data_IF_008514949080
#
_entry.id   IF_008514949080
#
_cell.length_a   1.000
_cell.length_b   1.000
_cell.length_c   1.000
_cell.angle_alpha   90.00
_cell.angle_beta   90.00
_cell.angle_gamma   90.00
#
_symmetry.space_group_name_H-M   'P 1'
#
loop_
_entity.id
_entity.type
_entity.pdbx_description
1 polymer ?
#
# COMPACT_ATOMS: atom_id res chain seq x y z
N UNK A 1 -39.67 33.79 11.37
CA UNK A 1 -38.94 32.95 11.54
C UNK A 1 -37.84 32.85 10.87
N UNK A 2 -36.53 33.20 10.85
CA UNK A 2 -35.59 32.55 10.11
C UNK A 2 -34.57 31.22 10.23
N UNK A 3 -34.39 30.44 9.36
CA UNK A 3 -34.16 29.43 9.17
C UNK A 3 -33.00 29.19 8.99
N UNK A 4 -31.99 29.06 10.11
CA UNK A 4 -30.82 29.07 9.53
C UNK A 4 -30.17 27.80 8.95
N UNK A 5 -29.35 27.82 7.47
CA UNK A 5 -28.90 26.44 7.48
C UNK A 5 -27.77 26.12 7.89
N UNK A 6 -27.75 25.29 8.43
CA UNK A 6 -26.62 24.35 8.91
C UNK A 6 -25.64 24.83 8.38
N UNK A 7 -24.48 25.09 8.69
CA UNK A 7 -22.93 24.84 7.85
C UNK A 7 -22.31 23.46 7.96
N UNK A 8 -22.21 22.67 7.17
CA UNK A 8 -21.70 21.26 7.51
C UNK A 8 -20.40 21.87 7.71
N UNK A 9 -19.62 21.95 8.74
CA UNK A 9 -17.96 21.78 8.35
C UNK A 9 -17.42 20.35 7.67
N UNK A 10 -17.12 20.55 6.79
CA UNK A 10 -16.05 19.87 6.08
C UNK A 10 -14.76 19.78 7.33
N UNK A 11 -14.36 19.21 8.02
CA UNK A 11 -13.01 18.59 8.69
C UNK A 11 -12.76 18.31 7.44
N UNK A 12 -11.74 18.84 6.68
CA UNK A 12 -10.79 18.20 6.02
C UNK A 12 -10.07 17.50 6.46
N UNK A 13 -9.82 16.25 7.19
CA UNK A 13 -9.01 15.64 8.08
C UNK A 13 -8.04 15.45 7.51
N UNK A 14 -6.37 16.13 8.85
CA UNK A 14 -5.66 16.29 7.77
C UNK A 14 -4.88 14.72 8.17
N UNK A 15 -4.78 14.91 6.59
CA UNK A 15 -4.07 13.12 6.53
C UNK A 15 -2.64 13.41 6.88
N UNK A 16 -2.68 12.18 7.83
CA UNK A 16 -1.55 11.82 8.58
C UNK A 16 -0.11 11.14 7.70
N UNK A 17 1.24 11.84 7.58
CA UNK A 17 1.96 11.43 6.43
C UNK A 17 3.05 10.38 6.93
N UNK A 18 3.22 10.43 7.90
CA UNK A 18 4.51 10.37 8.84
C UNK A 18 3.85 9.22 9.96
N UNK A 19 4.40 8.14 9.90
CA UNK A 19 4.09 7.08 11.36
C UNK A 19 4.71 6.17 11.44
N UNK A 20 5.10 5.57 12.95
CA UNK A 20 6.12 4.39 13.36
C UNK A 20 5.46 3.37 13.33
N UNK A 21 5.67 2.05 12.85
CA UNK A 21 5.70 1.04 13.36
C UNK A 21 6.74 0.36 14.09
N UNK A 22 6.17 0.23 15.41
CA UNK A 22 7.01 -0.30 16.88
C UNK A 22 6.91 -1.86 16.96
N UNK A 23 5.92 -2.08 16.83
CA UNK A 23 6.12 -3.54 16.96
C UNK A 23 6.45 -4.13 15.96
N UNK A 24 6.63 -5.92 15.19
CA UNK A 24 6.58 -6.60 14.07
C UNK A 24 6.60 -5.81 13.07
N UNK A 25 7.85 -6.09 12.32
CA UNK A 25 8.37 -5.39 10.96
C UNK A 25 8.63 -3.90 11.83
N UNK A 26 8.93 -3.34 12.57
CA UNK A 26 9.75 -2.65 12.81
C UNK A 26 9.88 -1.17 11.67
N UNK A 27 9.36 0.00 11.44
CA UNK A 27 10.23 0.78 10.41
C UNK A 27 9.51 2.33 10.83
N UNK A 28 9.87 3.05 9.98
CA UNK A 28 8.99 4.37 10.11
C UNK A 28 7.77 3.74 8.06
N UNK A 29 6.71 4.85 7.89
CA UNK A 29 6.14 5.06 6.82
C UNK A 29 6.12 6.38 6.66
N UNK A 30 6.50 7.13 5.43
CA UNK A 30 6.03 7.90 4.87
C UNK A 30 4.57 7.84 3.70
N UNK A 31 3.58 8.40 3.74
CA UNK A 31 3.07 9.16 2.45
C UNK A 31 3.21 9.83 1.84
N UNK A 32 3.77 9.86 0.36
CA UNK A 32 4.07 10.89 -0.27
C UNK A 32 3.03 11.01 -1.43
N UNK A 33 3.07 12.16 -2.07
CA UNK A 33 2.16 12.67 -3.39
C UNK A 33 3.13 12.36 -4.36
N UNK A 34 2.39 11.60 -5.23
CA UNK A 34 2.69 11.52 -6.62
C UNK A 34 2.06 12.16 -7.26
N UNK A 35 2.14 12.28 -8.82
CA UNK A 35 1.30 13.00 -10.33
C UNK A 35 0.20 11.45 -10.43
N UNK A 36 0.07 10.60 -9.39
CA UNK A 36 -1.29 9.79 -9.39
C UNK A 36 -1.11 8.48 -10.67
N UNK A 37 -1.74 7.64 -9.83
CA UNK A 37 -1.17 6.06 -10.74
C UNK A 37 -2.04 5.90 -11.81
N UNK A 38 -1.23 5.83 -13.09
CA UNK A 38 -1.30 5.20 -14.56
C UNK A 38 -2.54 4.74 -14.83
N UNK A 39 -2.72 3.59 -14.41
CA UNK A 39 -3.39 2.61 -14.34
C UNK A 39 -5.11 2.85 -14.06
N UNK A 40 -5.29 3.74 -13.19
CA UNK A 40 -6.67 4.34 -12.94
C UNK A 40 -8.11 3.06 -13.38
N UNK A 41 -7.88 2.04 -13.63
CA UNK A 41 -9.16 0.65 -13.77
C UNK A 41 -9.49 0.41 -12.27
N UNK A 42 -8.75 0.12 -11.50
CA UNK A 42 -9.30 -0.46 -10.14
C UNK A 42 -10.49 -0.14 -9.55
N UNK A 43 -11.71 -1.01 -9.33
CA UNK A 43 -12.37 -1.02 -8.86
C UNK A 43 -12.88 -0.13 -7.11
N UNK A 44 -11.91 -0.52 -6.76
CA UNK A 44 -12.00 -0.51 -5.39
C UNK A 44 -11.23 0.75 -5.08
N UNK A 45 -10.32 1.36 -5.32
CA UNK A 45 -9.23 2.44 -4.85
C UNK A 45 -9.84 3.58 -5.53
N UNK A 46 -9.95 4.58 -4.48
CA UNK A 46 -10.03 6.26 -4.51
C UNK A 46 -8.69 6.68 -4.04
N UNK A 47 -7.66 6.14 -3.99
CA UNK A 47 -5.94 7.08 -3.50
C UNK A 47 -5.97 8.24 -4.74
N UNK A 48 -6.77 8.22 -5.96
CA UNK A 48 -6.27 9.11 -7.23
C UNK A 48 -6.63 10.30 -6.34
N UNK A 49 -7.28 10.90 -5.60
CA UNK A 49 -8.32 12.27 -4.47
C UNK A 49 -6.89 12.66 -3.95
N UNK A 50 -5.91 11.90 -3.83
CA UNK A 50 -4.34 12.46 -3.11
C UNK A 50 -3.39 12.28 -4.23
N UNK A 51 -3.43 12.78 -5.55
CA UNK A 51 -3.07 12.77 -6.20
C UNK A 51 -2.60 14.81 -7.16
N UNK A 52 -1.42 14.75 -7.38
CA UNK A 52 -1.39 16.39 -7.94
C UNK A 52 -0.42 15.65 -9.31
N UNK A 53 -0.63 16.65 -10.28
CA UNK A 53 -0.11 16.67 -11.54
C UNK A 53 1.19 17.84 -11.56
N UNK A 54 0.80 19.06 -10.38
CA UNK A 54 2.55 19.44 -10.29
C UNK A 54 3.36 19.08 -9.43
N UNK A 55 4.38 18.73 -10.02
CA UNK A 55 5.48 18.20 -9.46
C UNK A 55 5.97 18.98 -8.13
N UNK A 56 6.45 20.40 -8.41
CA UNK A 56 7.07 21.36 -7.64
C UNK A 56 6.03 21.44 -6.65
N UNK A 57 4.80 21.21 -5.97
CA UNK A 57 3.73 21.10 -5.37
C UNK A 57 4.32 19.85 -4.68
N UNK A 58 4.23 18.36 -5.30
CA UNK A 58 4.76 17.44 -4.52
C UNK A 58 5.77 17.31 -3.89
N UNK A 59 6.62 17.86 -4.82
CA UNK A 59 8.08 18.14 -4.23
C UNK A 59 8.25 18.86 -3.05
N UNK A 60 6.97 20.07 -2.73
CA UNK A 60 7.05 21.09 -1.83
C UNK A 60 6.70 19.95 0.11
N UNK A 61 5.14 19.32 -0.63
CA UNK A 61 4.92 18.57 0.17
C UNK A 61 5.84 17.28 0.30
N UNK A 62 6.14 16.49 0.16
CA UNK A 62 6.75 15.47 -0.08
C UNK A 62 8.30 16.09 1.10
N UNK A 63 9.01 16.96 0.60
CA UNK A 63 10.36 17.42 1.65
C UNK A 63 10.20 17.89 2.85
N UNK A 64 8.66 17.81 3.41
CA UNK A 64 8.13 18.13 4.50
C UNK A 64 7.82 17.21 5.50
N UNK A 65 7.19 16.02 4.57
CA UNK A 65 7.10 14.94 5.29
C UNK A 65 8.55 13.98 5.23
N UNK A 66 9.14 13.86 4.68
CA UNK A 66 10.55 13.75 4.51
C UNK A 66 11.11 13.96 6.00
N UNK A 67 11.06 15.46 6.26
CA UNK A 67 11.37 15.91 7.39
C UNK A 67 12.00 15.50 8.86
N UNK A 68 10.38 14.74 8.55
CA UNK A 68 10.13 13.43 10.07
C UNK A 68 11.17 12.77 9.97
N UNK A 69 11.43 11.85 9.05
CA UNK A 69 12.27 10.96 9.04
C UNK A 69 13.17 10.86 10.50
N UNK A 70 13.60 9.98 11.65
CA UNK A 70 14.63 10.10 11.95
C UNK A 70 15.82 9.04 12.08
N UNK A 71 15.23 7.59 11.04
CA UNK A 71 16.41 6.43 10.95
C UNK A 71 16.34 5.19 12.18
N UNK A 72 15.31 5.81 13.22
CA UNK A 72 15.16 5.24 14.39
C UNK A 72 15.61 3.25 13.98
N UNK A 73 14.46 2.92 13.13
CA UNK A 73 14.53 1.30 12.54
C UNK A 73 15.67 0.78 11.61
N UNK A 74 16.24 2.16 10.92
CA UNK A 74 17.39 2.00 9.68
C UNK A 74 16.06 1.35 8.41
N UNK A 75 14.98 1.54 8.39
CA UNK A 75 14.32 0.50 7.71
C UNK A 75 13.23 1.72 7.74
N UNK A 76 12.69 1.85 6.21
CA UNK A 76 11.43 2.92 5.55
C UNK A 76 10.82 2.78 4.66
N UNK A 77 9.83 2.29 4.92
CA UNK A 77 8.27 2.47 3.78
C UNK A 77 7.97 3.60 3.33
N UNK A 78 7.83 3.81 1.88
CA UNK A 78 7.43 4.73 1.36
C UNK A 78 6.06 4.35 0.39
N UNK A 79 5.19 5.09 1.09
CA UNK A 79 3.80 4.17 0.17
C UNK A 79 3.04 5.96 -0.52
N UNK A 80 2.35 5.85 -1.57
CA UNK A 80 2.19 6.75 -2.40
C UNK A 80 1.15 6.86 -3.11
N UNK A 81 -0.16 7.22 -3.56
CA UNK A 81 -1.74 7.28 -3.95
C UNK A 81 -0.81 6.66 -5.93
N UNK A 82 0.02 5.66 -5.78
CA UNK A 82 0.13 5.01 -6.71
C UNK A 82 1.27 4.22 -7.06
N UNK A 83 2.26 4.05 -7.89
CA UNK A 83 3.55 3.43 -7.74
C UNK A 83 4.53 4.73 -7.58
N UNK A 84 5.97 3.84 -6.74
CA UNK A 84 7.03 4.34 -6.79
C UNK A 84 7.76 5.57 -7.83
N UNK A 85 7.54 4.79 -9.36
CA UNK A 85 7.81 5.26 -10.84
C UNK A 85 6.30 7.00 -11.06
N UNK A 86 5.94 7.10 -10.11
CA UNK A 86 5.34 7.98 -10.23
C UNK A 86 5.63 9.35 -9.15
N UNK A 87 6.20 9.47 -8.67
CA UNK A 87 6.78 9.93 -7.69
C UNK A 87 7.93 11.03 -8.98
N UNK A 88 7.82 12.45 -8.49
CA UNK A 88 8.99 13.52 -8.94
C UNK A 88 10.31 13.26 -8.87
N UNK A 89 11.36 13.44 -10.09
CA UNK A 89 12.63 12.56 -9.82
C UNK A 89 13.47 13.64 -8.68
N UNK A 90 13.10 14.87 -8.29
CA UNK A 90 13.24 15.43 -7.53
C UNK A 90 13.15 14.98 -5.67
N UNK A 91 12.32 14.03 -5.47
CA UNK A 91 11.71 13.65 -4.43
C UNK A 91 12.37 12.37 -4.12
N UNK A 92 12.39 11.74 -5.46
CA UNK A 92 13.18 10.32 -5.67
C UNK A 92 14.47 10.41 -4.96
N UNK A 93 15.38 11.57 -5.60
CA UNK A 93 16.79 12.09 -5.08
C UNK A 93 16.82 12.45 -3.59
N UNK A 94 15.66 13.11 -3.36
CA UNK A 94 15.70 13.25 -1.66
C UNK A 94 15.61 12.35 -0.90
N UNK A 95 14.11 11.18 -1.18
CA UNK A 95 14.58 10.28 -0.50
C UNK A 95 16.07 9.74 -0.63
N UNK A 96 16.66 9.41 -1.42
CA UNK A 96 18.29 8.95 -1.16
C UNK A 96 18.57 9.56 -0.43
N UNK A 97 18.95 11.17 -0.71
CA UNK A 97 19.77 11.83 0.34
C UNK A 97 18.87 11.31 1.54
N UNK A 98 17.82 11.42 2.35
CA UNK A 98 17.11 11.54 3.69
C UNK A 98 18.15 9.61 4.21
N UNK A 99 17.58 9.12 3.35
CA UNK A 99 17.97 7.76 3.72
C UNK A 99 19.69 7.78 3.97
N UNK A 100 20.77 7.91 3.52
CA UNK A 100 22.21 8.11 3.55
C UNK A 100 22.43 8.59 4.87
N UNK A 101 21.74 10.46 5.10
CA UNK A 101 21.92 11.36 6.09
C UNK A 101 21.34 10.23 7.42
N UNK A 102 20.11 9.78 7.27
CA UNK A 102 19.49 9.18 8.79
C UNK A 102 19.86 7.41 8.74
N UNK A 103 21.07 7.13 8.27
CA UNK A 103 21.78 5.74 8.07
C UNK A 103 20.39 5.04 8.03
N UNK A 104 19.68 5.00 6.82
CA UNK A 104 18.48 4.22 6.71
C UNK A 104 19.23 2.86 5.40
N UNK A 105 18.98 1.50 6.04
CA UNK A 105 19.47 0.93 5.22
C UNK A 105 18.68 0.03 4.09
N UNK A 106 17.25 0.03 4.91
CA UNK A 106 16.45 -1.03 3.88
C UNK A 106 15.22 0.05 3.19
N UNK A 107 14.77 -0.08 2.03
CA UNK A 107 13.88 0.71 1.74
C UNK A 107 12.72 -0.18 1.04
N UNK A 108 11.41 0.23 1.30
CA UNK A 108 10.25 -0.79 1.11
C UNK A 108 9.51 0.54 -0.17
N UNK A 109 9.75 0.02 -2.17
CA UNK A 109 8.56 0.82 -2.42
C UNK A 109 7.05 0.01 -2.74
N UNK A 110 5.84 0.54 -3.16
CA UNK A 110 4.99 0.00 -3.80
C UNK A 110 4.90 0.16 -5.39
N UNK A 111 4.63 -1.06 -5.53
CA UNK A 111 4.09 -0.69 -7.36
C UNK A 111 3.30 -1.71 -8.12
N UNK A 112 2.47 -1.05 -8.80
CA UNK A 112 1.75 -1.69 -9.71
C UNK A 112 2.44 -2.88 -10.76
N UNK A 113 1.91 -3.91 -10.75
CA UNK A 113 2.48 -4.71 -11.57
C UNK A 113 3.10 -4.08 -13.29
N UNK A 114 2.26 -3.35 -13.96
CA UNK A 114 2.25 -3.08 -15.02
C UNK A 114 4.20 -1.90 -15.43
N UNK A 115 4.28 -2.22 -14.13
CA UNK A 115 5.87 -1.20 -14.01
C UNK A 115 6.98 -2.60 -13.81
N UNK A 116 6.43 -3.94 -13.77
CA UNK A 116 7.39 -5.38 -13.02
C UNK A 116 9.13 -4.88 -13.68
N UNK A 117 8.75 -4.27 -15.36
CA UNK A 117 9.77 -4.31 -16.23
C UNK A 117 11.02 -3.25 -15.71
N UNK A 118 10.66 -2.58 -14.79
CA UNK A 118 11.07 -1.27 -14.57
C UNK A 118 11.93 -1.29 -12.87
N UNK A 119 11.63 -2.54 -12.16
CA UNK A 119 12.16 -2.80 -10.70
C UNK A 119 13.54 -3.05 -10.92
N UNK A 120 14.23 -4.04 -11.95
CA UNK A 120 15.74 -4.45 -12.10
C UNK A 120 16.55 -2.71 -12.38
N UNK A 121 15.78 -1.48 -13.15
CA UNK A 121 16.63 -0.70 -13.31
C UNK A 121 16.44 0.50 -11.74
N UNK A 122 15.16 0.40 -11.24
CA UNK A 122 15.00 1.12 -9.84
C UNK A 122 15.92 0.54 -9.09
N UNK A 123 16.26 -1.00 -9.10
CA UNK A 123 17.20 -1.96 -7.91
C UNK A 123 18.58 -1.06 -8.37
N UNK A 124 18.80 -1.04 -9.94
CA UNK A 124 20.57 -0.36 -9.69
C UNK A 124 20.59 1.02 -9.45
N UNK A 125 19.54 1.70 -9.42
CA UNK A 125 19.65 3.04 -8.93
C UNK A 125 19.54 3.33 -7.65
N UNK A 126 18.87 2.33 -6.94
CA UNK A 126 18.86 2.55 -5.18
C UNK A 126 20.40 1.18 -4.95
N UNK A 127 21.21 1.37 -5.54
CA UNK A 127 22.14 -0.15 -5.25
C UNK A 127 23.02 0.23 -4.11
N UNK A 128 22.85 1.33 -3.16
CA UNK A 128 23.22 1.33 -1.82
C UNK A 128 22.64 1.13 -1.01
N UNK A 129 21.40 1.02 -0.98
CA UNK A 129 20.14 0.03 -0.31
C UNK A 129 19.71 -1.36 -0.30
N UNK A 130 19.11 -1.89 0.88
CA UNK A 130 18.30 -3.05 0.17
C UNK A 130 17.11 -2.57 -0.01
N UNK A 131 16.77 -2.61 -1.36
CA UNK A 131 15.45 -2.02 -1.60
C UNK A 131 14.75 -3.54 -1.87
N UNK A 132 12.99 -3.57 -1.33
CA UNK A 132 12.04 -4.26 -0.83
C UNK A 132 10.66 -3.90 -2.16
N UNK A 133 10.58 -4.40 -2.89
CA UNK A 133 9.58 -4.26 -3.91
C UNK A 133 8.33 -4.57 -3.71
N UNK A 134 7.32 -4.21 -3.05
CA UNK A 134 5.61 -4.49 -2.66
C UNK A 134 4.96 -4.08 -4.00
N UNK A 135 4.17 -5.51 -4.43
CA UNK A 135 2.74 -5.49 -5.19
C UNK A 135 2.02 -5.53 -4.96
N UNK A 136 1.29 -4.22 -5.00
CA UNK A 136 -0.03 -4.39 -5.18
C UNK A 136 -1.18 -5.92 -5.89
N UNK A 137 -1.03 -6.07 -4.82
CA UNK A 137 -1.75 -8.27 -5.91
C UNK A 137 -3.05 -8.32 -5.43
N UNK A 138 -3.80 -8.08 -4.39
CA UNK A 138 -5.55 -7.72 -3.82
C UNK A 138 -5.73 -9.38 -3.77
N UNK A 139 -5.19 -10.29 -5.14
CA UNK A 139 -5.78 -11.79 -4.58
C UNK A 139 -5.06 -12.82 -5.87
N UNK A 140 -4.66 -13.44 -5.58
CA UNK A 140 -4.09 -14.36 -6.58
C UNK A 140 -5.59 -15.33 -7.38
N UNK A 141 -6.97 -15.08 -6.83
CA UNK A 141 -7.85 -15.89 -8.15
C UNK A 141 -8.12 -14.50 -8.85
N UNK A 142 -7.49 -15.00 -9.97
CA UNK A 142 -7.48 -14.43 -11.48
C UNK A 142 -8.82 -13.71 -11.36
N UNK A 143 -10.01 -14.74 -11.41
CA UNK A 143 -11.28 -13.99 -12.22
C UNK A 143 -11.61 -13.31 -11.27
N UNK A 144 -11.56 -12.75 -9.86
CA UNK A 144 -11.88 -11.83 -9.03
C UNK A 144 -10.79 -10.80 -9.11
N UNK A 145 -9.88 -11.01 -9.16
CA UNK A 145 -9.28 -9.87 -9.87
C UNK A 145 -9.15 -9.14 -10.78
N UNK A 146 -9.60 -9.76 -12.20
CA UNK A 146 -9.50 -9.04 -13.12
C UNK A 146 -11.08 -8.50 -13.71
N UNK A 147 -11.93 -9.26 -13.33
CA UNK A 147 -13.46 -9.45 -13.57
C UNK A 147 -14.24 -8.12 -12.35
N UNK A 148 -13.60 -8.26 -11.40
CA UNK A 148 -14.24 -7.78 -9.88
C UNK A 148 -13.22 -6.40 -9.48
N UNK A 149 -11.69 -6.57 -9.55
CA UNK A 149 -11.13 -5.48 -9.03
C UNK A 149 -10.98 -4.82 -10.00
N UNK A 150 -10.90 -5.71 -11.31
CA UNK A 150 -9.89 -5.06 -12.65
C UNK A 150 -8.61 -4.20 -12.63
N UNK A 151 -7.81 -5.27 -11.93
CA UNK A 151 -6.45 -5.14 -11.14
C UNK A 151 -5.04 -4.46 -12.60
N UNK A 152 -5.70 -5.40 -13.85
CA UNK A 152 -4.81 -5.21 -15.18
C UNK A 152 -3.67 -6.40 -14.47
N UNK A 153 -3.46 -7.27 -13.78
CA UNK A 153 -2.29 -8.21 -14.09
C UNK A 153 -2.81 -9.28 -14.44
N UNK A 154 -2.38 -9.60 -15.77
CA UNK A 154 -2.67 -10.94 -16.62
C UNK A 154 -2.07 -12.26 -16.30
N UNK A 155 -1.26 -11.93 -15.52
CA UNK A 155 -0.34 -13.27 -14.84
C UNK A 155 -1.24 -14.03 -14.35
N UNK A 156 -1.40 -15.71 -14.34
CA UNK A 156 -1.76 -16.15 -13.44
C UNK A 156 -1.06 -16.96 -12.63
N UNK A 157 -0.01 -17.03 -12.90
CA UNK A 157 1.45 -17.91 -12.06
C UNK A 157 1.83 -17.28 -11.26
N UNK A 158 1.25 -17.48 -9.81
CA UNK A 158 2.19 -16.99 -8.79
C UNK A 158 3.29 -16.81 -8.34
N UNK A 159 4.20 -17.45 -9.20
CA UNK A 159 5.75 -17.74 -9.12
C UNK A 159 6.22 -16.32 -9.95
N UNK A 160 5.65 -16.17 -11.40
CA UNK A 160 5.90 -14.92 -12.38
C UNK A 160 5.45 -14.36 -12.10
N UNK A 161 4.13 -14.10 -11.06
CA UNK A 161 3.53 -12.62 -10.28
C UNK A 161 4.86 -12.12 -9.40
N UNK A 162 5.04 -12.89 -8.44
CA UNK A 162 6.21 -12.74 -7.17
C UNK A 162 7.66 -12.43 -7.97
N UNK A 163 7.98 -12.72 -9.15
CA UNK A 163 9.34 -12.64 -9.32
C UNK A 163 10.33 -11.60 -9.27
N UNK A 164 10.07 -10.29 -9.64
CA UNK A 164 10.54 -9.25 -9.08
C UNK A 164 10.20 -8.51 -7.94
N UNK A 165 9.00 -8.95 -7.62
CA UNK A 165 8.33 -8.63 -6.09
C UNK A 165 8.92 -8.85 -4.73
N UNK A 166 9.43 -8.43 -3.67
CA UNK A 166 9.63 -9.13 -2.30
C UNK A 166 8.62 -9.38 -1.58
N UNK A 167 7.78 -8.16 -1.58
CA UNK A 167 6.21 -8.09 -0.98
C UNK A 167 4.62 -8.10 -1.67
N UNK A 168 3.95 -8.27 -1.27
CA UNK A 168 2.66 -8.17 -1.57
C UNK A 168 1.75 -7.47 -0.54
N UNK A 169 0.55 -6.59 -1.36
CA UNK A 169 -0.34 -6.40 -0.72
C UNK A 169 -2.10 -7.07 -1.24
N UNK A 170 -2.83 -7.49 0.02
CA UNK A 170 -3.70 -8.38 -0.07
C UNK A 170 -5.32 -7.40 0.41
N UNK A 171 -6.35 -7.10 -0.26
CA UNK A 171 -7.12 -6.83 0.03
C UNK A 171 -8.47 -8.01 0.34
N UNK A 172 -8.93 -7.89 1.32
CA UNK A 172 -10.12 -8.96 1.76
C UNK A 172 -11.45 -8.40 2.49
N UNK A 173 -12.49 -9.16 2.52
CA UNK A 173 -13.51 -8.51 2.97
C UNK A 173 -14.28 -8.26 2.44
N UNK A 174 -14.69 -8.11 0.82
CA UNK A 174 -15.24 -8.04 -0.44
C UNK A 174 -16.43 -9.16 -0.76
N UNK A 175 -17.55 -8.23 -1.12
CA UNK A 175 -18.45 -9.46 -1.45
C UNK A 175 -18.24 -10.10 -2.91
N UNK A 176 -18.33 -11.50 -2.48
CA UNK A 176 -17.55 -12.46 -3.56
C UNK A 176 -16.37 -13.31 -3.19
N UNK A 177 -15.46 -12.64 -2.49
CA UNK A 177 -14.38 -13.53 -2.03
C UNK A 177 -15.03 -14.79 -1.12
N UNK A 178 -14.30 -15.72 -0.53
CA UNK A 178 -14.70 -16.73 0.44
C UNK A 178 -13.54 -16.83 1.97
N UNK A 179 -13.94 -17.45 2.84
CA UNK A 179 -13.00 -17.48 3.89
C UNK A 179 -12.00 -18.71 3.33
N UNK A 180 -12.15 -19.80 2.24
CA UNK A 180 -11.46 -20.44 1.45
C UNK A 180 -10.53 -19.89 0.54
N UNK A 181 -11.28 -18.82 -0.27
CA UNK A 181 -10.15 -18.18 -1.15
C UNK A 181 -9.09 -16.95 -0.26
N UNK A 182 -9.37 -16.14 0.97
CA UNK A 182 -8.66 -15.45 1.82
C UNK A 182 -7.27 -16.70 2.04
N UNK A 183 -7.93 -17.45 2.28
CA UNK A 183 -7.12 -18.70 2.64
C UNK A 183 -5.85 -18.74 1.96
N UNK A 184 -6.46 -19.68 1.26
CA UNK A 184 -5.63 -19.78 -0.32
C UNK A 184 -4.38 -18.54 -0.05
N UNK A 185 -5.40 -17.43 -0.70
CA UNK A 185 -4.25 -15.94 -0.87
C UNK A 185 -3.22 -15.92 -0.06
N UNK A 186 -3.35 -15.87 1.21
CA UNK A 186 -2.71 -16.02 2.57
C UNK A 186 -1.56 -17.10 2.21
N UNK A 187 -1.92 -18.32 2.01
CA UNK A 187 -0.79 -19.49 1.94
C UNK A 187 -0.12 -19.11 0.77
N UNK A 188 -0.52 -19.06 -0.33
CA UNK A 188 -0.09 -18.69 -1.37
C UNK A 188 0.95 -17.45 -1.52
N UNK A 189 0.63 -16.05 -0.36
CA UNK A 189 1.62 -15.01 -0.53
C UNK A 189 2.91 -15.39 0.61
N UNK A 190 2.72 -16.63 1.73
CA UNK A 190 3.31 -16.96 2.60
C UNK A 190 4.55 -17.65 2.27
N UNK A 191 4.09 -18.30 1.01
CA UNK A 191 4.97 -19.52 -0.09
C UNK A 191 5.74 -18.03 -0.95
N UNK A 192 5.32 -17.36 -1.71
CA UNK A 192 5.68 -16.87 -2.93
C UNK A 192 6.45 -15.03 -2.56
N UNK A 193 6.04 -14.79 -0.96
CA UNK A 193 6.30 -13.41 -0.94
C UNK A 193 7.61 -13.42 0.37
N UNK A 194 7.95 -12.81 0.69
CA UNK A 194 9.45 -12.46 2.02
C UNK A 194 7.94 -12.01 2.96
N UNK A 195 7.37 -10.79 2.75
CA UNK A 195 6.19 -10.84 3.68
C UNK A 195 5.05 -10.20 2.50
N UNK A 196 3.83 -10.26 3.31
CA UNK A 196 2.41 -9.67 2.77
C UNK A 196 1.85 -9.06 3.94
N UNK A 197 1.16 -7.90 3.27
CA UNK A 197 0.73 -6.72 3.87
C UNK A 197 -1.15 -7.23 3.76
N UNK A 198 -2.20 -7.63 4.75
CA UNK A 198 -3.65 -7.93 4.56
C UNK A 198 -3.96 -6.91 4.96
N UNK A 199 -4.86 -6.09 3.84
CA UNK A 199 -5.62 -4.91 4.15
C UNK A 199 -7.10 -5.56 4.06
N UNK A 200 -8.21 -5.19 5.17
CA UNK A 200 -9.26 -5.24 5.42
C UNK A 200 -10.03 -4.13 4.57
N UNK A 201 -11.21 -4.30 3.26
CA UNK A 201 -12.02 -3.33 2.91
C UNK A 201 -12.38 -2.61 3.53
N UNK A 202 -12.61 -1.31 3.41
CA UNK A 202 -13.08 -0.49 4.14
C UNK A 202 -13.98 0.40 3.40
N UNK A 203 -15.38 1.19 4.00
CA UNK A 203 -15.87 2.14 3.32
C UNK A 203 -15.60 3.36 2.65
N UNK A 204 -15.27 3.16 1.17
CA UNK A 204 -15.09 4.26 0.35
C UNK A 204 -15.46 4.83 -0.53
N UNK A 205 -15.18 5.79 -1.26
CA UNK A 205 -16.03 6.79 -2.61
C UNK A 205 -16.71 5.41 -3.80
N UNK A 206 -15.43 4.26 -3.71
CA UNK A 206 -15.72 3.47 -4.73
C UNK A 206 -17.13 2.60 -4.85
N UNK A 207 -17.25 1.90 -6.14
CA UNK A 207 -18.65 1.31 -6.03
C UNK A 207 -18.39 -0.11 -5.20
N UNK A 208 -16.66 -0.31 -5.52
CA UNK A 208 -17.16 -1.78 -4.30
C UNK A 208 -17.04 -1.56 -2.61
N UNK A 209 -18.01 -2.83 -2.29
CA UNK A 209 -18.08 -2.19 -0.96
C UNK A 209 -17.54 -3.39 0.29
N UNK A 210 -16.95 -3.34 1.44
CA UNK A 210 -17.35 -4.20 2.47
C UNK A 210 -18.20 -5.09 2.97
N UNK A 211 -17.98 -6.55 2.61
CA UNK A 211 -18.60 -7.79 2.83
C UNK A 211 -18.34 -8.01 4.64
N UNK A 212 -19.55 -7.07 5.65
CA UNK A 212 -19.12 -7.54 6.64
C UNK A 212 -19.38 -8.56 7.34
N UNK A 213 -19.83 -9.62 6.96
CA UNK A 213 -20.19 -10.84 7.10
C UNK A 213 -19.09 -11.49 7.05
N UNK A 214 -18.66 -11.86 5.86
CA UNK A 214 -17.11 -12.24 5.53
C UNK A 214 -16.09 -11.46 6.37
N UNK A 215 -16.36 -10.05 6.60
CA UNK A 215 -15.10 -9.53 7.20
C UNK A 215 -14.95 -10.55 8.98
N UNK A 216 -16.45 -10.60 9.45
CA UNK A 216 -16.25 -11.00 11.21
C UNK A 216 -16.12 -12.39 10.72
N UNK A 217 -16.26 -13.36 9.58
CA UNK A 217 -15.95 -14.62 9.36
C UNK A 217 -14.16 -14.72 9.79
N UNK A 218 -13.63 -13.55 8.85
CA UNK A 218 -12.30 -13.41 8.28
C UNK A 218 -11.90 -13.05 9.93
N UNK A 219 -12.25 -12.10 10.93
CA UNK A 219 -11.35 -11.98 12.35
C UNK A 219 -11.37 -13.17 13.33
N UNK A 220 -13.01 -14.07 13.25
CA UNK A 220 -12.92 -15.18 13.52
C UNK A 220 -12.44 -16.67 13.07
N UNK A 221 -12.08 -16.64 11.84
CA UNK A 221 -11.49 -18.22 11.76
C UNK A 221 -9.82 -17.87 10.64
N UNK A 222 -9.51 -16.27 10.53
CA UNK A 222 -8.42 -16.54 10.12
C UNK A 222 -7.36 -15.80 11.05
N UNK A 223 -8.04 -14.60 11.42
CA UNK A 223 -7.11 -13.89 12.12
C UNK A 223 -6.28 -14.41 13.57
N UNK A 224 -6.88 -15.39 13.80
CA UNK A 224 -6.18 -15.74 14.86
C UNK A 224 -5.43 -16.90 14.69
N UNK A 225 -5.08 -17.86 13.47
CA UNK A 225 -3.71 -18.15 12.91
C UNK A 225 -2.96 -17.15 12.60
N UNK A 226 -3.08 -16.06 12.13
CA UNK A 226 -2.32 -15.54 11.44
C UNK A 226 -1.87 -14.38 11.84
N UNK A 227 -2.63 -13.62 13.06
CA UNK A 227 -2.03 -12.38 13.60
C UNK A 227 -0.50 -12.31 14.02
N UNK A 228 0.07 -13.35 14.27
CA UNK A 228 1.44 -13.73 15.30
C UNK A 228 2.62 -13.96 14.18
N UNK A 229 1.86 -14.00 12.47
CA UNK A 229 3.11 -14.59 11.85
C UNK A 229 3.66 -13.37 11.27
N UNK A 230 5.41 -13.46 11.53
CA UNK A 230 6.25 -12.63 11.54
C UNK A 230 6.00 -12.02 10.08
N UNK A 231 5.47 -12.39 9.10
CA UNK A 231 5.71 -12.33 7.15
C UNK A 231 4.44 -12.13 7.36
N UNK A 232 3.34 -11.73 7.82
CA UNK A 232 1.58 -11.10 7.41
C UNK A 232 1.22 -9.69 8.34
N UNK A 233 1.38 -9.09 7.94
CA UNK A 233 1.06 -7.80 8.56
C UNK A 233 -0.69 -7.57 8.39
N UNK A 234 -1.74 -7.33 9.50
CA UNK A 234 -2.85 -8.21 9.43
C UNK A 234 -3.52 -6.47 9.88
N UNK A 235 -4.07 -5.61 8.70
CA UNK A 235 -4.55 -4.29 9.37
C UNK A 235 -6.16 -4.36 9.04
N UNK A 236 -6.51 -4.32 10.19
CA UNK A 236 -8.15 -4.52 10.10
C UNK A 236 -8.64 -3.45 9.81
N UNK A 237 -8.49 -2.44 11.35
CA UNK A 237 -8.36 -0.92 10.70
C UNK A 237 -7.44 -0.32 9.59
N UNK A 238 -8.23 -0.25 8.54
CA UNK A 238 -7.48 0.16 7.41
C UNK A 238 -7.30 1.50 7.79
N UNK A 239 -6.19 2.37 8.32
CA UNK A 239 -5.73 3.72 8.35
C UNK A 239 -5.34 4.30 6.86
N UNK A 240 -5.17 5.60 6.79
CA UNK A 240 -4.43 6.00 5.23
C UNK A 240 -3.21 5.84 5.36
N UNK A 241 -2.54 4.91 6.17
CA UNK A 241 -1.10 4.41 5.79
C UNK A 241 -0.79 2.62 5.90
N UNK A 242 -2.64 2.62 5.74
CA UNK A 242 -2.40 0.92 6.21
C UNK A 242 -1.72 0.69 7.43
N UNK A 243 -2.07 0.80 8.47
CA UNK A 243 -1.36 0.54 9.89
C UNK A 243 -2.47 1.04 10.88
N UNK A 244 -3.62 -0.30 10.91
CA UNK A 244 -4.20 -0.20 12.19
C UNK A 244 -3.69 -1.10 13.43
N UNK A 245 -3.89 -0.59 14.94
CA UNK A 245 -3.62 -1.04 15.47
C UNK A 245 -4.48 -2.50 15.82
#
# INVERSE_FOLDING_TARGET
MSVHPLRVFFYAKFMERYSIIHKKNSREIVLLRGSGCVYTKCTFCDYYSDSCKNEEENFRLNSKVLENVTGIYQNLEVINSGSVFELDKNTVELIKKVCKQKNIHTIHFESHYLYNNRIADLRKEFSDFTLKMKLGLETFDYDFRENVLKKGIKEKNPEKISENFDEANFLFGIKGQTVESIRNDIELGLKYFERICINIMCENSTSVKPDKELIKAFIKEIYPIYKDNDRADILINNTDFGVGD
#
